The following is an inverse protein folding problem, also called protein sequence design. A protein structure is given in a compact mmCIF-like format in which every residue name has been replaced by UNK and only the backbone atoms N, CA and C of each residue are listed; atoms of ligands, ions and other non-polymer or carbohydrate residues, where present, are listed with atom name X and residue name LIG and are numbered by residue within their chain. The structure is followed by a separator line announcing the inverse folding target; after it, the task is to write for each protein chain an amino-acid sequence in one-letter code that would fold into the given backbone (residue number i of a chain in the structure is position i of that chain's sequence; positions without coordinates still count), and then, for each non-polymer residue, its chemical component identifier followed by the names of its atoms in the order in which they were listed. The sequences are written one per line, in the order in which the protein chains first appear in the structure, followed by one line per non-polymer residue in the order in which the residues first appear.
data_IF_068239457891
#
_entry.id   IF_068239457891
#
_cell.length_a   1.000
_cell.length_b   1.000
_cell.length_c   1.000
_cell.angle_alpha   90.00
_cell.angle_beta   90.00
_cell.angle_gamma   90.00
#
_symmetry.space_group_name_H-M   'P 1'
#
loop_
_entity.id
_entity.type
_entity.pdbx_description
1 polymer ?
#
# COMPACT_ATOMS: atom_id res chain seq x y z
N UNK A 1 29.28 -7.82 6.59
CA UNK A 1 27.75 -8.70 5.87
C UNK A 1 26.73 -7.51 5.35
N UNK A 2 26.05 -7.82 3.88
CA UNK A 2 25.89 -6.89 3.34
C UNK A 2 23.97 -7.26 3.24
N UNK A 3 23.33 -6.98 4.32
CA UNK A 3 21.61 -6.94 4.20
C UNK A 3 21.31 -6.44 2.90
N UNK A 4 20.66 -6.36 1.88
CA UNK A 4 20.00 -5.24 0.73
C UNK A 4 18.65 -5.76 1.14
N UNK A 5 18.46 -5.01 2.20
CA UNK A 5 16.89 -4.83 1.90
C UNK A 5 15.92 -4.12 1.59
N UNK A 6 15.50 -4.75 -0.17
CA UNK A 6 14.82 -3.95 -0.93
C UNK A 6 13.32 -2.88 -0.15
N UNK A 7 13.52 -1.44 -0.38
CA UNK A 7 12.20 -1.10 -0.13
C UNK A 7 11.55 -0.61 -1.14
N UNK A 8 10.07 -1.11 -1.52
CA UNK A 8 9.25 -0.48 -2.49
C UNK A 8 8.60 0.59 -1.89
N UNK A 9 8.67 1.48 -2.69
CA UNK A 9 8.18 2.43 -2.26
C UNK A 9 6.36 2.29 -3.62
N UNK A 10 5.21 2.48 -3.01
CA UNK A 10 3.53 1.99 -3.96
C UNK A 10 3.39 3.99 -4.02
N UNK A 11 2.84 3.90 -4.64
CA UNK A 11 2.75 5.84 -5.00
C UNK A 11 0.90 5.38 -5.63
N UNK A 12 0.26 6.43 -5.01
CA UNK A 12 -1.41 6.59 -5.33
C UNK A 12 -1.91 7.59 -5.15
N UNK A 13 -2.89 7.92 -6.04
CA UNK A 13 -3.91 9.18 -6.03
C UNK A 13 -5.44 8.66 -6.24
N UNK A 14 -5.74 9.64 -4.73
CA UNK A 14 -7.31 9.81 -3.93
C UNK A 14 -8.01 10.88 -4.88
N UNK A 15 -8.80 10.60 -5.16
CA UNK A 15 -9.27 12.24 -5.59
C UNK A 15 -10.13 12.50 -4.59
N UNK A 16 -10.75 11.94 -3.36
CA UNK A 16 -11.23 12.16 -2.66
C UNK A 16 -11.24 12.01 -1.54
N UNK A 17 -11.53 12.30 -0.54
CA UNK A 17 -11.36 11.85 0.67
C UNK A 17 -12.43 10.44 1.20
N UNK A 18 -11.52 9.47 1.41
CA UNK A 18 -12.15 8.08 1.23
C UNK A 18 -11.57 7.16 1.87
N UNK A 19 -11.59 6.02 2.43
CA UNK A 19 -11.85 4.51 3.18
C UNK A 19 -11.30 3.92 2.30
N UNK A 20 -10.00 3.46 2.21
CA UNK A 20 -9.67 3.20 1.63
C UNK A 20 -8.76 1.46 1.95
N UNK A 21 -8.34 0.28 1.01
CA UNK A 21 -7.99 -1.03 1.80
C UNK A 21 -6.96 -0.79 0.87
N UNK A 22 -5.44 -0.98 1.06
CA UNK A 22 -4.53 -1.81 0.21
C UNK A 22 -3.76 -3.02 0.88
N UNK A 23 -4.01 -3.99 0.03
CA UNK A 23 -3.49 -5.70 0.66
C UNK A 23 -2.97 -5.71 -0.96
N UNK A 24 -1.44 -6.41 -0.24
CA UNK A 24 -0.77 -7.31 -1.16
C UNK A 24 -0.88 -8.41 -1.29
N UNK A 25 -0.78 -8.59 -2.72
CA UNK A 25 -1.20 -10.20 -3.03
C UNK A 25 0.04 -11.39 -3.54
N UNK A 26 0.25 -12.12 -3.52
CA UNK A 26 1.41 -13.06 -4.56
C UNK A 26 0.83 -13.46 -5.85
N UNK A 27 1.30 -13.94 -6.57
CA UNK A 27 0.92 -14.42 -8.14
C UNK A 27 0.03 -16.16 -7.78
N UNK A 28 0.14 -16.56 -6.60
CA UNK A 28 -0.82 -17.74 -6.34
C UNK A 28 -2.30 -17.00 -5.73
N UNK A 29 -2.38 -15.67 -5.26
CA UNK A 29 -3.55 -15.24 -4.87
C UNK A 29 -3.51 -14.86 -3.65
N UNK A 30 -2.67 -15.62 -2.56
CA UNK A 30 -2.68 -15.14 -1.63
C UNK A 30 -2.31 -14.01 -0.98
N UNK A 31 -2.93 -13.15 0.09
CA UNK A 31 -2.70 -11.97 0.66
C UNK A 31 -1.57 -12.55 1.51
N UNK A 32 -0.50 -11.60 1.23
CA UNK A 32 0.63 -11.40 1.88
C UNK A 32 1.05 -10.37 2.61
N UNK A 33 0.12 -9.22 2.74
CA UNK A 33 0.86 -7.98 4.04
C UNK A 33 -0.65 -7.52 3.69
N UNK A 34 -1.35 -6.67 4.44
CA UNK A 34 -2.11 -5.44 5.01
C UNK A 34 -1.01 -4.19 5.31
N UNK A 35 -1.50 -3.11 4.23
CA UNK A 35 -1.23 -2.14 4.38
C UNK A 35 -1.47 -1.16 4.99
N UNK A 36 -3.05 -1.02 3.97
CA UNK A 36 -4.14 0.04 5.18
C UNK A 36 -5.08 -0.50 5.36
N UNK A 37 -5.49 -1.00 6.05
CA UNK A 37 -7.02 -1.15 6.62
C UNK A 37 -7.78 -0.76 6.98
N UNK A 38 -8.82 -0.16 5.78
CA UNK A 38 -10.64 0.48 6.34
C UNK A 38 -9.79 1.53 6.79
N UNK A 39 -8.92 2.57 6.44
CA UNK A 39 -8.33 4.11 7.06
C UNK A 39 -9.07 5.04 6.30
N UNK A 40 -9.40 5.98 6.91
CA UNK A 40 -9.73 7.07 5.64
C UNK A 40 -8.29 7.52 5.56
N UNK A 41 -8.46 8.00 3.86
CA UNK A 41 -7.09 9.16 3.65
C UNK A 41 -7.46 10.21 2.87
N UNK A 42 -6.77 11.12 2.98
CA UNK A 42 -7.67 12.69 2.03
C UNK A 42 -7.17 12.25 0.99
N UNK A 43 -7.83 12.98 -0.08
CA UNK A 43 -7.10 13.38 -1.56
C UNK A 43 -5.82 13.70 -1.73
N UNK A 44 -5.46 13.40 -2.50
CA UNK A 44 -4.03 13.60 -3.13
C UNK A 44 -3.16 12.16 -3.26
N UNK A 45 -1.99 12.77 -3.54
CA UNK A 45 -0.94 11.60 -4.03
C UNK A 45 -0.38 11.10 -2.11
N UNK A 46 -0.52 9.63 -2.15
CA UNK A 46 0.48 9.35 -1.12
C UNK A 46 1.39 8.57 -1.63
N UNK A 47 2.30 8.28 -0.43
CA UNK A 47 3.60 7.25 -1.06
C UNK A 47 3.64 6.60 0.64
N UNK A 48 3.59 5.17 0.19
CA UNK A 48 3.62 4.29 0.99
C UNK A 48 5.34 3.61 1.00
#
# INVERSE_FOLDING_TARGET
PNPFNPVTNISFEIPTDEKINLKIFDVTGREVAVLINNDLKSAGQHLI
#
